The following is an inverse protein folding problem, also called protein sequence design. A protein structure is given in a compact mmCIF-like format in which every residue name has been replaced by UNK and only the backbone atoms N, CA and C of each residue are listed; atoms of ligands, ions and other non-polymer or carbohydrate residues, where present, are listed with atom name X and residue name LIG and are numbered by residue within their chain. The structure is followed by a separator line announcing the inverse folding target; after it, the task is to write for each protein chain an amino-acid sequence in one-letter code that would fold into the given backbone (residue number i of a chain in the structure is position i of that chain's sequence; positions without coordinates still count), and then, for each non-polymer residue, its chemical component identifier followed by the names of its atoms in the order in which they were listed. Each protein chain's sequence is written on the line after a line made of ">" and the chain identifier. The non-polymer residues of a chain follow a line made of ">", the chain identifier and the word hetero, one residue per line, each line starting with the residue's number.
data_IF_904807465206
#
_entry.id   IF_904807465206
#
_cell.length_a   1.000
_cell.length_b   1.000
_cell.length_c   1.000
_cell.angle_alpha   90.00
_cell.angle_beta   90.00
_cell.angle_gamma   90.00
#
_symmetry.space_group_name_H-M   'P 1'
#
loop_
_entity.id
_entity.type
_entity.pdbx_description
1 polymer ?
#
# COMPACT_ATOMS: atom_id res chain seq x y z
N UNK A 1 8.29 -18.17 -4.43
CA UNK A 1 8.19 -16.38 -5.22
C UNK A 1 8.61 -16.40 -6.41
N UNK A 2 8.76 -15.11 -6.85
CA UNK A 2 8.49 -14.89 -8.49
C UNK A 2 10.00 -14.87 -8.53
N UNK A 3 9.56 -15.84 -10.29
CA UNK A 3 10.68 -16.19 -10.64
C UNK A 3 11.75 -15.62 -11.08
N UNK A 4 11.98 -14.60 -11.41
CA UNK A 4 12.31 -12.70 -11.49
C UNK A 4 13.43 -12.76 -10.76
N UNK A 5 13.43 -13.47 -9.20
CA UNK A 5 13.92 -12.72 -8.15
C UNK A 5 15.37 -13.72 -7.97
N UNK A 6 15.33 -14.97 -8.52
CA UNK A 6 16.16 -16.25 -8.96
C UNK A 6 17.11 -16.15 -10.29
N UNK A 7 16.54 -15.30 -11.35
CA UNK A 7 17.54 -14.48 -12.25
C UNK A 7 18.01 -13.64 -11.75
N UNK A 8 18.01 -12.51 -10.93
CA UNK A 8 18.28 -11.41 -10.38
C UNK A 8 19.23 -11.76 -9.58
N UNK A 9 19.75 -13.00 -8.93
CA UNK A 9 19.96 -13.84 -8.11
C UNK A 9 20.03 -13.09 -6.21
N UNK A 10 18.72 -12.56 -6.15
CA UNK A 10 18.36 -11.65 -4.66
C UNK A 10 18.16 -12.85 -3.92
N UNK A 11 17.27 -13.84 -4.24
CA UNK A 11 17.09 -15.20 -3.20
C UNK A 11 18.06 -14.79 -2.09
N UNK A 12 19.25 -14.81 -2.31
CA UNK A 12 20.22 -14.89 -1.06
C UNK A 12 20.08 -13.99 0.08
N UNK A 13 20.12 -12.55 -0.88
CA UNK A 13 19.90 -11.13 0.35
C UNK A 13 18.42 -11.35 0.69
N UNK A 14 17.35 -11.87 0.16
CA UNK A 14 15.80 -12.08 0.51
C UNK A 14 16.01 -12.81 1.80
N UNK A 15 16.58 -13.51 1.42
CA UNK A 15 16.46 -15.19 2.95
C UNK A 15 17.41 -14.85 3.81
N UNK A 16 17.86 -13.80 3.54
CA UNK A 16 19.25 -13.40 4.64
C UNK A 16 18.56 -12.25 5.25
N UNK A 17 17.74 -11.35 4.99
CA UNK A 17 16.77 -10.52 5.30
C UNK A 17 15.80 -10.85 6.11
N UNK A 18 15.13 -12.04 5.72
CA UNK A 18 13.88 -12.76 6.25
C UNK A 18 14.64 -13.83 7.60
N UNK A 19 15.08 -14.38 7.59
CA UNK A 19 15.58 -15.27 8.50
C UNK A 19 16.63 -14.03 9.72
N UNK A 20 16.79 -12.97 9.27
CA UNK A 20 16.94 -12.18 10.74
C UNK A 20 16.44 -11.76 11.12
N UNK A 21 14.99 -10.97 10.51
CA UNK A 21 14.08 -10.56 10.86
C UNK A 21 12.73 -11.33 11.12
N UNK A 22 13.05 -12.73 11.13
CA UNK A 22 11.75 -13.81 11.34
C UNK A 22 11.58 -13.41 12.95
N UNK A 23 12.39 -13.26 13.85
CA UNK A 23 12.21 -13.39 15.05
C UNK A 23 11.34 -12.11 15.46
N UNK A 24 11.63 -11.18 14.79
CA UNK A 24 10.75 -10.01 15.12
C UNK A 24 9.51 -9.74 14.87
N UNK A 25 9.27 -10.59 14.54
CA UNK A 25 7.75 -10.91 13.57
C UNK A 25 7.03 -11.10 14.31
N UNK A 26 7.33 -11.70 15.40
CA UNK A 26 6.31 -12.69 16.89
C UNK A 26 6.11 -11.17 17.61
N UNK A 27 6.52 -9.73 17.77
CA UNK A 27 6.24 -8.70 18.51
C UNK A 27 5.69 -7.72 17.41
N UNK A 28 5.67 -7.84 16.29
CA UNK A 28 4.54 -7.06 15.49
C UNK A 28 3.00 -7.65 15.27
N UNK A 29 2.49 -6.80 15.51
CA UNK A 29 0.54 -7.19 15.27
C UNK A 29 0.40 -7.79 13.90
N UNK A 30 0.05 -8.83 13.70
CA UNK A 30 -0.08 -9.37 12.14
C UNK A 30 -0.91 -8.20 10.82
N UNK A 31 -1.95 -7.67 12.20
CA UNK A 31 -2.50 -6.52 10.71
C UNK A 31 -1.41 -5.11 10.49
N UNK A 32 0.04 -4.80 10.85
CA UNK A 32 0.92 -4.18 10.72
C UNK A 32 1.87 -4.42 9.92
N UNK A 33 1.69 -6.12 9.75
CA UNK A 33 2.97 -6.65 9.14
C UNK A 33 2.64 -6.53 7.76
N UNK A 34 1.47 -7.41 7.48
CA UNK A 34 0.59 -7.69 6.20
C UNK A 34 -0.51 -6.67 5.72
N UNK A 35 -1.06 -5.41 6.20
CA UNK A 35 -2.27 -4.64 5.78
C UNK A 35 -1.53 -3.24 5.49
N UNK A 36 -0.73 -2.62 6.61
CA UNK A 36 0.22 -1.38 6.41
C UNK A 36 1.10 -1.23 5.14
N UNK A 37 1.63 -2.77 4.90
CA UNK A 37 2.79 -2.11 3.13
C UNK A 37 1.42 -1.46 2.08
N UNK A 38 0.10 -2.66 1.88
CA UNK A 38 -0.67 -1.99 1.06
C UNK A 38 -1.31 -0.60 1.38
N UNK A 39 -1.70 -0.61 2.49
CA UNK A 39 -2.40 1.03 3.00
C UNK A 39 -0.84 2.16 2.59
N UNK A 40 0.26 1.70 2.75
CA UNK A 40 1.39 2.35 2.39
C UNK A 40 1.85 2.90 1.09
N UNK A 41 1.47 1.75 0.25
CA UNK A 41 1.32 2.00 -1.27
C UNK A 41 0.56 2.66 -1.24
N UNK A 42 -0.86 2.62 -1.21
CA UNK A 42 -2.17 3.85 -1.83
C UNK A 42 -1.57 4.97 -1.34
N UNK A 43 -1.04 5.48 -0.18
CA UNK A 43 -0.85 6.75 0.13
C UNK A 43 0.14 7.38 -0.77
N UNK A 44 1.29 6.82 -0.84
CA UNK A 44 2.58 7.27 -1.49
C UNK A 44 1.81 7.55 -3.06
N UNK A 45 1.35 6.42 -3.39
CA UNK A 45 0.76 6.64 -5.15
C UNK A 45 0.18 7.78 -5.38
N UNK A 46 -0.92 7.81 -4.47
CA UNK A 46 -1.67 9.01 -4.37
C UNK A 46 -1.20 10.38 -4.10
N UNK A 47 -0.16 10.68 -3.06
CA UNK A 47 0.94 11.71 -3.12
C UNK A 47 1.83 12.22 -4.55
N UNK A 48 2.16 10.38 -4.73
CA UNK A 48 3.05 10.84 -6.41
C UNK A 48 2.03 11.42 -7.25
N UNK A 49 1.02 10.94 -7.26
CA UNK A 49 0.60 11.68 -8.76
C UNK A 49 -0.31 12.81 -8.24
N UNK A 50 -0.60 13.34 -7.09
CA UNK A 50 -0.67 14.46 -6.90
C UNK A 50 0.06 15.76 -7.55
N UNK A 51 1.48 14.99 -7.65
CA UNK A 51 2.67 15.78 -8.15
C UNK A 51 2.27 16.50 -9.78
N UNK A 52 1.41 15.54 -10.82
CA UNK A 52 1.57 16.07 -11.66
C UNK A 52 -0.07 15.92 -12.25
N UNK A 53 -1.23 15.54 -10.99
CA UNK A 53 -2.67 15.48 -11.92
C UNK A 53 -3.37 16.41 -10.54
N UNK A 54 -3.65 17.09 -10.95
CA UNK A 54 -5.06 17.77 -10.02
C UNK A 54 -6.57 17.50 -9.43
N UNK A 55 -6.61 16.56 -10.70
CA UNK A 55 -7.89 16.18 -10.58
C UNK A 55 -7.96 14.97 -9.77
N UNK A 56 -9.10 15.58 -8.28
CA UNK A 56 -9.43 14.36 -7.01
C UNK A 56 -9.38 13.23 -7.75
N UNK A 57 -10.55 13.02 -9.00
CA UNK A 57 -10.88 12.02 -9.17
C UNK A 57 -10.13 10.87 -9.65
N UNK A 58 -9.32 11.34 -10.52
CA UNK A 58 -8.00 10.83 -10.82
C UNK A 58 -6.99 10.12 -9.85
N UNK A 59 -6.88 11.30 -8.77
CA UNK A 59 -6.31 10.52 -7.88
C UNK A 59 -6.71 9.57 -7.17
N UNK A 60 -8.30 9.57 -7.14
CA UNK A 60 -8.70 8.18 -6.31
C UNK A 60 -8.75 7.04 -6.56
N UNK A 61 -8.57 6.75 -8.22
CA UNK A 61 -8.88 5.82 -8.70
C UNK A 61 -8.04 4.48 -8.28
N UNK A 62 -6.41 4.84 -7.69
CA UNK A 62 -5.70 4.33 -7.05
C UNK A 62 -6.02 3.50 -6.01
N UNK A 63 -6.63 4.10 -4.84
CA UNK A 63 -7.61 4.02 -3.67
C UNK A 63 -9.04 3.10 -4.06
N UNK A 64 -9.61 3.29 -5.38
CA UNK A 64 -10.93 3.17 -5.64
C UNK A 64 -10.12 1.42 -6.04
N UNK A 65 -9.26 1.35 -6.76
CA UNK A 65 -8.84 -0.27 -7.89
C UNK A 65 -8.17 -0.80 -6.45
N UNK A 66 -7.00 -0.17 -5.74
CA UNK A 66 -6.59 -1.01 -4.65
C UNK A 66 -7.82 -1.72 -3.51
N UNK A 67 -9.63 -1.13 -3.34
CA UNK A 67 -10.49 -1.79 -2.51
C UNK A 67 -10.89 -2.31 -3.84
N UNK A 68 -10.98 -2.62 -4.86
CA UNK A 68 -11.69 -3.32 -5.76
C UNK A 68 -10.77 -4.85 -5.66
N UNK A 69 -9.81 -4.33 -5.78
CA UNK A 69 -8.56 -5.96 -5.60
C UNK A 69 -8.66 -6.60 -4.34
N UNK A 70 -9.12 -6.08 -2.98
CA UNK A 70 -9.19 -6.49 -1.71
C UNK A 70 -10.90 -7.44 -2.01
N UNK A 71 -11.97 -6.67 -2.59
CA UNK A 71 -13.07 -7.63 -2.30
C UNK A 71 -13.43 -8.31 -3.84
N UNK A 72 -12.73 -8.49 -4.44
CA UNK A 72 -12.14 -9.76 -5.63
C UNK A 72 -12.15 -10.81 -4.80
N UNK A 73 -11.04 -10.47 -3.71
CA UNK A 73 -10.13 -11.70 -2.68
C UNK A 73 -10.92 -12.59 -2.37
N UNK A 74 -12.71 -11.83 -1.78
CA UNK A 74 -13.68 -12.68 -1.69
C UNK A 74 -14.50 -13.51 -2.62
N UNK A 75 -14.74 -12.79 -3.91
CA UNK A 75 -15.11 -13.95 -5.12
C UNK A 75 -14.54 -14.56 -6.23
N UNK A 76 -13.33 -13.86 -6.54
CA UNK A 76 -12.31 -14.14 -7.68
C UNK A 76 -11.25 -14.38 -7.81
N UNK A 77 -10.22 -13.89 -6.86
CA UNK A 77 -8.94 -13.94 -6.55
C UNK A 77 -8.72 -14.72 -5.63
N UNK A 78 -7.40 -15.35 -5.95
CA UNK A 78 -6.56 -16.44 -4.76
C UNK A 78 -5.76 -15.10 -3.98
N UNK A 79 -6.82 -15.05 -2.75
CA UNK A 79 -6.06 -14.25 -1.91
C UNK A 79 -6.73 -14.44 -0.53
N UNK A 80 -6.29 -13.66 0.24
CA UNK A 80 -6.92 -13.45 2.06
C UNK A 80 -7.71 -11.88 2.39
N UNK A 81 -8.86 -11.99 1.97
CA UNK A 81 -9.78 -10.84 2.37
C UNK A 81 -9.45 -10.70 3.89
N UNK A 82 -8.46 -9.66 4.33
CA UNK A 82 -8.34 -9.01 5.56
C UNK A 82 -8.99 -7.36 5.37
N UNK A 83 -9.81 -7.42 6.69
CA UNK A 83 -10.81 -6.12 6.50
C UNK A 83 -9.72 -4.88 7.67
N UNK A 84 -8.49 -5.20 8.14
CA UNK A 84 -7.32 -4.03 8.26
C UNK A 84 -7.08 -3.34 6.91
N UNK A 85 -6.86 -4.48 5.80
CA UNK A 85 -6.37 -3.79 4.34
C UNK A 85 -7.42 -2.48 4.08
N UNK A 86 -8.33 -2.77 4.57
CA UNK A 86 -9.56 -1.66 3.85
C UNK A 86 -9.31 -0.86 4.77
N UNK A 87 -9.48 -1.07 5.80
CA UNK A 87 -9.44 0.24 7.17
C UNK A 87 -7.77 1.12 6.56
N UNK A 88 -6.86 0.25 6.96
CA UNK A 88 -5.67 1.01 6.88
C UNK A 88 -5.84 1.64 5.66
N UNK A 89 -5.70 1.25 3.99
CA UNK A 89 -5.71 1.71 3.03
C UNK A 89 -7.00 2.81 2.63
N UNK A 90 -7.87 3.18 3.64
CA UNK A 90 -9.03 4.22 3.54
C UNK A 90 -8.62 5.11 4.43
N UNK A 91 -7.77 4.80 5.38
CA UNK A 91 -7.56 5.81 6.60
C UNK A 91 -5.94 6.33 6.27
N UNK A 92 -5.16 6.05 5.29
CA UNK A 92 -4.08 6.63 4.76
C UNK A 92 -4.08 7.35 3.56
N UNK A 93 -4.99 6.61 2.79
CA UNK A 93 -5.98 7.75 1.56
C UNK A 93 -6.56 8.74 1.84
N UNK A 94 -7.23 8.70 3.15
CA UNK A 94 -7.82 10.15 4.01
C UNK A 94 -6.66 10.83 4.20
N UNK A 95 -5.59 10.36 4.97
CA UNK A 95 -4.03 11.35 5.23
C UNK A 95 -3.38 12.07 4.20
N UNK A 96 -3.54 11.44 2.86
CA UNK A 96 -2.64 11.84 1.73
C UNK A 96 -3.51 12.78 0.84
N UNK A 97 -4.84 12.72 1.21
CA UNK A 97 -5.67 13.53 0.62
C UNK A 97 -5.92 15.05 1.34
N UNK A 98 -5.67 14.95 2.60
CA UNK A 98 -5.86 15.66 3.42
C UNK A 98 -4.31 16.41 2.76
N UNK A 99 -2.98 16.12 3.24
CA UNK A 99 -2.09 16.50 2.47
C UNK A 99 -1.93 17.60 1.62
N UNK A 100 -2.46 16.71 0.40
CA UNK A 100 -2.86 17.45 -1.38
C UNK A 100 -3.31 18.82 -0.80
N UNK A 101 -4.80 18.72 -0.49
CA UNK A 101 -5.54 19.71 0.12
C UNK A 101 -4.68 20.71 0.91
N UNK A 102 -3.76 20.65 1.56
CA UNK A 102 -3.23 21.57 2.70
C UNK A 102 -1.80 22.26 1.48
N UNK A 103 -1.45 21.15 0.53
CA UNK A 103 -0.79 21.49 -0.32
C UNK A 103 -0.76 22.45 -1.81
N UNK A 104 -2.18 22.17 -1.67
CA UNK A 104 -3.20 23.31 -2.52
C UNK A 104 -2.91 24.59 -2.05
N UNK A 105 -3.64 24.65 -0.80
CA UNK A 105 -4.14 25.83 -0.37
C UNK A 105 -2.73 26.43 -0.03
N UNK A 106 -1.47 26.20 0.36
CA UNK A 106 -0.28 26.87 0.37
C UNK A 106 0.49 27.34 -0.69
N UNK A 107 0.05 27.14 -2.08
CA UNK A 107 0.20 27.32 -3.44
C UNK A 107 -0.35 28.63 -3.76
N UNK A 108 -1.60 29.30 -3.39
CA UNK A 108 -2.78 29.59 -3.95
C UNK A 108 -2.48 31.00 -3.02
N UNK A 109 -1.99 31.22 -1.66
CA UNK A 109 -1.37 32.27 -1.24
C UNK A 109 0.31 32.67 -2.10
#
# INVERSE_FOLDING_TARGET
>A
MFDWFSYLKLDFIIDSLRNNFYRYRIYIPKSILFSLPDALWVYSFTMFLSIYFKNRILLSIIFIGSIITEILQLCFVIGTFDIYDVVYMFALYLVAMYFIKKFEEEKKL
#
